data_IF_461642770776
#
_entry.id   IF_461642770776
#
_cell.length_a   1.000
_cell.length_b   1.000
_cell.length_c   1.000
_cell.angle_alpha   90.00
_cell.angle_beta   90.00
_cell.angle_gamma   90.00
#
_symmetry.space_group_name_H-M   'P 1'
#
loop_
_entity.id
_entity.type
_entity.pdbx_description
1 polymer ?
#
# COMPACT_ATOMS: atom_id res chain seq x y z
N UNK A 1 -3.80 -16.36 -27.11
CA UNK A 1 -2.76 -16.39 -26.53
C UNK A 1 -1.74 -15.82 -25.35
N UNK A 2 -2.59 -16.21 -24.41
CA UNK A 2 -1.90 -15.55 -23.19
C UNK A 2 -0.85 -14.98 -23.25
N UNK A 3 -0.06 -14.26 -23.10
CA UNK A 3 1.10 -13.79 -23.68
C UNK A 3 2.41 -13.85 -22.63
N UNK A 4 2.78 -15.24 -22.21
CA UNK A 4 3.55 -15.23 -20.95
C UNK A 4 5.59 -14.29 -21.44
N UNK A 5 4.79 -13.23 -21.01
CA UNK A 5 6.39 -12.73 -21.57
C UNK A 5 7.03 -12.30 -20.06
N UNK A 6 6.63 -12.90 -19.16
CA UNK A 6 7.55 -12.81 -18.35
C UNK A 6 8.72 -13.87 -17.91
N UNK A 7 7.77 -15.43 -18.52
CA UNK A 7 8.84 -16.32 -19.39
C UNK A 7 10.11 -16.05 -20.18
N UNK A 8 9.58 -15.13 -20.90
CA UNK A 8 10.50 -14.80 -22.17
C UNK A 8 11.26 -13.60 -21.14
N UNK A 9 11.05 -12.79 -20.64
CA UNK A 9 11.72 -11.78 -19.87
C UNK A 9 13.33 -12.70 -18.78
N UNK A 10 12.68 -13.82 -18.19
CA UNK A 10 13.08 -14.82 -17.42
C UNK A 10 14.34 -15.39 -18.52
N UNK A 11 13.80 -16.03 -19.02
CA UNK A 11 14.57 -17.04 -20.12
C UNK A 11 15.73 -15.73 -20.67
N UNK A 12 15.38 -14.67 -21.46
CA UNK A 12 16.61 -13.83 -21.96
C UNK A 12 17.70 -13.23 -21.08
N UNK A 13 16.89 -12.86 -19.42
CA UNK A 13 18.07 -13.27 -18.52
C UNK A 13 19.32 -13.96 -17.68
N UNK A 14 18.47 -15.16 -18.28
CA UNK A 14 19.04 -16.84 -17.80
C UNK A 14 20.35 -16.93 -18.19
N UNK A 15 19.82 -16.78 -20.22
CA UNK A 15 20.60 -16.97 -21.15
C UNK A 15 21.94 -15.65 -20.74
N UNK A 16 21.52 -14.30 -20.37
CA UNK A 16 22.59 -13.64 -20.28
C UNK A 16 23.76 -13.83 -19.16
N UNK A 17 22.91 -14.14 -18.11
CA UNK A 17 23.74 -14.81 -16.65
C UNK A 17 24.58 -15.90 -17.17
N UNK A 18 24.20 -16.99 -18.01
CA UNK A 18 24.82 -18.13 -18.24
C UNK A 18 25.97 -17.67 -19.16
N UNK A 19 25.91 -16.63 -19.92
CA UNK A 19 27.25 -16.19 -20.47
C UNK A 19 28.42 -15.96 -19.80
N UNK A 20 27.79 -15.30 -18.38
CA UNK A 20 29.13 -14.89 -17.54
C UNK A 20 29.92 -15.94 -16.85
N UNK A 21 29.20 -17.44 -16.67
CA UNK A 21 29.93 -17.90 -16.13
C UNK A 21 30.07 -18.51 -14.56
N UNK A 22 29.15 -17.44 -14.26
CA UNK A 22 29.19 -16.88 -12.57
C UNK A 22 29.31 -18.72 -11.80
N UNK A 23 29.78 -18.59 -10.47
CA UNK A 23 30.17 -19.58 -9.52
C UNK A 23 28.65 -19.80 -9.14
N UNK A 24 28.85 -21.43 -9.34
CA UNK A 24 27.35 -21.86 -8.90
C UNK A 24 26.21 -21.84 -9.78
N UNK A 25 26.95 -21.56 -11.22
CA UNK A 25 25.55 -21.58 -12.09
C UNK A 25 25.45 -23.11 -12.57
N UNK A 26 23.51 -23.28 -12.83
CA UNK A 26 23.27 -24.17 -13.12
C UNK A 26 23.78 -25.03 -13.89
N UNK A 27 23.72 -26.56 -14.35
CA UNK A 27 23.78 -27.22 -15.76
C UNK A 27 23.15 -26.68 -16.67
N UNK A 28 23.41 -26.70 -17.86
CA UNK A 28 22.81 -25.99 -19.06
C UNK A 28 21.45 -26.83 -19.34
N UNK A 29 21.22 -27.93 -18.59
CA UNK A 29 20.01 -28.96 -18.91
C UNK A 29 18.96 -28.75 -17.73
N UNK A 30 19.64 -27.89 -17.10
CA UNK A 30 18.92 -27.76 -15.83
C UNK A 30 18.21 -26.17 -15.55
N UNK A 31 19.02 -25.36 -16.68
CA UNK A 31 18.22 -24.10 -16.63
C UNK A 31 16.58 -23.68 -16.88
N UNK A 32 16.49 -24.30 -17.72
CA UNK A 32 15.14 -24.76 -18.10
C UNK A 32 14.21 -24.89 -16.79
N UNK A 33 14.32 -26.05 -15.99
CA UNK A 33 13.37 -26.16 -14.70
C UNK A 33 13.93 -25.50 -13.39
N UNK A 34 15.22 -24.48 -13.65
CA UNK A 34 15.45 -23.07 -12.58
C UNK A 34 14.50 -21.94 -13.03
N UNK A 35 14.51 -21.71 -14.33
CA UNK A 35 13.41 -21.09 -14.82
C UNK A 35 11.97 -20.58 -14.93
N UNK A 36 11.86 -22.34 -14.78
CA UNK A 36 10.43 -22.69 -14.26
C UNK A 36 10.00 -21.96 -12.79
N UNK A 37 10.84 -22.43 -11.76
CA UNK A 37 10.51 -22.65 -10.55
C UNK A 37 10.78 -20.76 -10.17
N UNK A 38 11.63 -19.99 -10.67
CA UNK A 38 11.32 -19.00 -10.69
C UNK A 38 10.58 -17.81 -10.91
N UNK A 39 9.44 -18.34 -12.31
CA UNK A 39 8.70 -17.71 -13.23
C UNK A 39 7.22 -18.06 -12.06
N UNK A 40 7.19 -19.07 -11.14
CA UNK A 40 6.19 -19.97 -10.69
C UNK A 40 6.31 -18.99 -9.22
N UNK A 41 7.83 -18.60 -8.39
CA UNK A 41 7.61 -17.92 -7.28
C UNK A 41 7.57 -15.90 -7.96
N UNK A 42 7.90 -15.22 -8.92
CA UNK A 42 7.46 -14.38 -9.81
C UNK A 42 5.93 -14.17 -9.93
N UNK A 43 5.43 -15.14 -10.07
CA UNK A 43 4.00 -15.50 -10.13
C UNK A 43 3.53 -15.08 -9.04
N UNK A 44 3.68 -15.32 -8.04
CA UNK A 44 3.07 -14.12 -6.58
C UNK A 44 2.47 -13.07 -6.62
N UNK A 45 3.28 -12.27 -7.56
CA UNK A 45 3.11 -10.74 -7.55
C UNK A 45 2.31 -10.28 -8.57
N UNK A 46 1.18 -9.42 -8.60
CA UNK A 46 1.14 -8.63 -10.22
C UNK A 46 1.94 -8.01 -10.65
N UNK A 47 1.91 -8.49 -11.67
CA UNK A 47 3.08 -7.69 -12.97
C UNK A 47 1.77 -7.30 -13.84
N UNK A 48 2.97 -5.69 -14.39
CA UNK A 48 1.98 -5.14 -15.65
C UNK A 48 3.21 -5.05 -16.86
N UNK A 49 2.81 -5.88 -17.99
CA UNK A 49 4.11 -5.79 -18.56
C UNK A 49 4.37 -4.16 -18.99
N UNK A 50 4.07 -3.42 -19.70
CA UNK A 50 4.04 -1.82 -20.11
C UNK A 50 5.20 -1.55 -18.77
N UNK A 51 4.88 -1.58 -17.36
CA UNK A 51 5.58 -1.27 -16.63
C UNK A 51 6.79 -1.86 -16.23
N UNK A 52 6.66 -3.17 -16.41
CA UNK A 52 7.58 -4.42 -15.62
C UNK A 52 8.72 -5.02 -16.38
N UNK A 53 8.36 -5.18 -18.00
CA UNK A 53 8.93 -5.85 -18.52
C UNK A 53 10.72 -5.10 -18.75
N UNK A 54 10.74 -3.32 -19.05
CA UNK A 54 11.89 -2.82 -18.76
C UNK A 54 12.43 -3.24 -17.57
N UNK A 55 12.40 -3.07 -16.48
CA UNK A 55 12.25 -2.89 -14.60
C UNK A 55 13.00 -4.49 -14.85
N UNK A 56 12.65 -5.56 -15.30
CA UNK A 56 13.33 -6.85 -14.97
C UNK A 56 14.25 -7.03 -15.82
N UNK A 57 14.16 -6.75 -17.02
CA UNK A 57 15.51 -6.23 -17.70
C UNK A 57 16.54 -5.68 -17.37
N UNK A 58 16.30 -4.43 -16.78
CA UNK A 58 17.57 -3.58 -16.22
C UNK A 58 17.97 -4.17 -14.61
N UNK A 59 16.75 -5.19 -14.18
CA UNK A 59 17.68 -6.26 -12.77
C UNK A 59 18.48 -7.39 -12.74
N UNK A 60 17.94 -7.82 -14.46
CA UNK A 60 19.01 -8.69 -14.85
C UNK A 60 20.13 -8.24 -15.21
N UNK A 61 20.48 -6.99 -15.89
CA UNK A 61 21.58 -6.22 -16.38
C UNK A 61 22.49 -6.10 -15.13
N UNK A 62 21.62 -5.48 -13.89
CA UNK A 62 22.23 -5.30 -12.61
C UNK A 62 22.92 -6.63 -12.08
N UNK A 63 22.49 -6.97 -11.72
CA UNK A 63 23.10 -8.39 -11.21
C UNK A 63 24.17 -9.08 -12.06
N UNK A 64 24.18 -9.13 -13.39
CA UNK A 64 24.90 -9.37 -13.98
C UNK A 64 26.40 -8.43 -14.42
N UNK A 65 26.07 -7.14 -13.73
CA UNK A 65 27.20 -6.02 -13.65
C UNK A 65 27.87 -6.58 -12.34
N UNK A 66 26.87 -6.85 -11.30
CA UNK A 66 27.43 -6.81 -9.86
C UNK A 66 27.66 -8.27 -9.07
N UNK A 67 27.44 -9.26 -9.33
CA UNK A 67 27.51 -10.50 -8.72
C UNK A 67 28.42 -11.43 -9.45
N UNK A 68 28.48 -12.09 -8.31
CA UNK A 68 29.79 -13.03 -8.67
C UNK A 68 29.50 -14.69 -8.85
N UNK A 69 28.43 -14.39 -8.20
CA UNK A 69 27.62 -16.08 -7.46
C UNK A 69 26.59 -15.84 -8.95
N UNK A 70 25.51 -17.09 -8.59
CA UNK A 70 24.91 -17.01 -9.38
C UNK A 70 23.63 -16.63 -8.53
N UNK A 71 22.80 -15.89 -8.94
CA UNK A 71 21.40 -14.69 -8.19
C UNK A 71 20.43 -16.55 -7.63
N UNK A 72 19.64 -15.77 -6.59
CA UNK A 72 18.78 -16.49 -6.25
C UNK A 72 17.52 -15.53 -6.69
N UNK A 73 16.07 -15.88 -6.64
CA UNK A 73 14.70 -14.97 -7.17
C UNK A 73 14.82 -14.01 -6.08
N UNK A 74 15.42 -13.76 -5.12
CA UNK A 74 15.19 -13.11 -3.87
C UNK A 74 16.15 -11.87 -4.39
N UNK A 75 17.12 -12.10 -4.79
CA UNK A 75 18.23 -11.61 -5.61
C UNK A 75 17.87 -10.26 -6.48
N UNK A 76 16.65 -11.03 -7.57
CA UNK A 76 16.07 -9.85 -8.77
C UNK A 76 15.53 -8.89 -7.60
N UNK A 77 14.81 -9.47 -6.83
CA UNK A 77 14.06 -8.11 -5.94
C UNK A 77 14.44 -7.18 -5.20
N UNK A 78 15.68 -7.26 -5.21
CA UNK A 78 16.33 -6.46 -4.57
C UNK A 78 17.11 -5.50 -5.70
N UNK A 79 17.73 -5.81 -7.10
CA UNK A 79 18.00 -4.91 -7.83
C UNK A 79 17.08 -4.70 -8.90
N UNK A 80 15.70 -4.56 -8.75
CA UNK A 80 14.39 -4.28 -9.11
C UNK A 80 14.58 -2.49 -8.94
N UNK A 81 14.27 -2.16 -10.22
CA UNK A 81 14.34 -0.40 -10.05
C UNK A 81 13.43 0.20 -9.08
N UNK A 82 12.89 1.13 -9.00
CA UNK A 82 12.22 1.41 -7.84
C UNK A 82 10.55 1.99 -9.10
N UNK A 83 9.61 1.63 -8.68
CA UNK A 83 8.53 1.98 -9.59
C UNK A 83 8.45 3.70 -9.22
N UNK A 84 8.61 4.30 -10.59
CA UNK A 84 8.63 5.64 -10.93
C UNK A 84 7.14 6.30 -10.50
N UNK A 85 7.33 7.35 -9.08
CA UNK A 85 6.20 7.47 -8.64
C UNK A 85 5.66 8.62 -9.55
N UNK A 86 5.00 8.96 -10.49
CA UNK A 86 4.22 9.82 -11.17
C UNK A 86 3.39 11.21 -9.71
N UNK A 87 4.31 11.87 -9.32
CA UNK A 87 3.56 13.47 -8.71
C UNK A 87 2.30 13.33 -9.64
N UNK A 88 1.41 13.53 -9.27
CA UNK A 88 -0.29 13.87 -10.08
C UNK A 88 0.04 15.29 -9.33
N UNK A 89 -0.90 16.13 -9.78
CA UNK A 89 -0.91 17.43 -9.22
C UNK A 89 -1.59 17.40 -7.98
N UNK A 90 -1.48 17.55 -6.79
CA UNK A 90 -2.73 17.70 -6.27
C UNK A 90 -4.25 18.39 -6.80
N UNK A 91 -5.14 17.90 -6.32
CA UNK A 91 -6.27 18.39 -6.91
C UNK A 91 -6.62 19.18 -6.06
N UNK A 92 -6.81 20.86 -6.96
CA UNK A 92 -7.00 21.81 -6.04
C UNK A 92 -7.92 22.04 -5.64
N UNK A 93 -8.62 21.53 -6.43
CA UNK A 93 -10.38 21.71 -5.89
C UNK A 93 -10.62 20.89 -4.76
N UNK A 94 -10.78 20.75 -3.21
CA UNK A 94 -11.54 20.62 -2.56
C UNK A 94 -13.00 19.90 -3.32
N UNK A 95 -13.25 18.86 -2.85
CA UNK A 95 -15.19 18.42 -3.08
C UNK A 95 -15.70 19.29 -2.52
N UNK A 96 -16.98 19.92 -3.60
CA UNK A 96 -18.04 20.89 -3.14
C UNK A 96 -19.08 19.72 -2.78
N UNK A 97 -19.36 19.92 -1.76
CA UNK A 97 -20.91 19.53 -2.06
C UNK A 97 -22.27 19.99 -2.47
N UNK A 98 -22.11 18.58 -3.91
CA UNK A 98 -23.45 19.34 -4.58
C UNK A 98 -24.79 19.34 -3.83
N UNK A 99 -25.71 19.78 -4.75
CA UNK A 99 -27.28 20.09 -3.98
C UNK A 99 -28.27 18.86 -3.74
N UNK A 100 -27.53 18.03 -4.60
CA UNK A 100 -27.99 16.74 -4.49
C UNK A 100 -27.62 15.74 -3.38
N UNK A 101 -25.89 15.98 -2.94
CA UNK A 101 -25.42 15.48 -1.96
C UNK A 101 -26.01 15.99 -0.85
N UNK A 102 -26.26 17.44 -0.85
CA UNK A 102 -26.97 17.94 0.37
C UNK A 102 -28.77 17.42 0.85
N UNK A 103 -28.89 17.02 -0.36
CA UNK A 103 -30.76 16.39 0.11
C UNK A 103 -30.29 15.27 0.34
N UNK A 104 -29.16 14.05 0.11
CA UNK A 104 -28.94 13.01 0.59
C UNK A 104 -28.82 12.96 2.05
N UNK A 105 -27.64 14.01 2.41
CA UNK A 105 -27.44 13.86 3.78
C UNK A 105 -28.24 14.34 4.29
N UNK A 106 -29.38 15.22 4.13
CA UNK A 106 -30.50 15.48 4.62
C UNK A 106 -31.60 14.66 5.08
N UNK A 107 -31.50 13.76 4.21
CA UNK A 107 -32.48 12.44 4.20
C UNK A 107 -31.76 11.50 5.37
N UNK A 108 -30.65 11.18 5.15
CA UNK A 108 -29.98 10.59 6.34
C UNK A 108 -29.60 10.93 7.83
N UNK A 109 -30.02 12.68 7.44
CA UNK A 109 -30.15 12.96 9.16
C UNK A 109 -31.73 12.50 9.59
N UNK A 110 -32.09 12.50 9.09
CA UNK A 110 -34.15 12.46 9.22
C UNK A 110 -33.80 11.17 9.60
N UNK A 111 -33.79 10.31 8.62
CA UNK A 111 -33.88 9.07 8.91
C UNK A 111 -33.10 8.53 10.64
N UNK A 112 -32.09 8.91 10.74
CA UNK A 112 -30.92 8.83 11.81
C UNK A 112 -31.38 9.48 13.12
N UNK A 113 -32.67 10.67 13.22
CA UNK A 113 -32.96 11.52 13.91
C UNK A 113 -33.06 10.44 15.81
N UNK A 114 -33.84 9.26 15.37
CA UNK A 114 -34.64 8.57 16.54
C UNK A 114 -33.66 7.30 16.24
N UNK A 115 -32.44 7.11 15.75
CA UNK A 115 -31.96 6.30 15.74
C UNK A 115 -30.97 5.48 17.31
N UNK A 116 -31.24 4.38 17.56
CA UNK A 116 -30.73 4.07 18.56
C UNK A 116 -28.93 4.64 19.08
N UNK A 117 -28.20 4.26 17.65
CA UNK A 117 -26.61 4.90 17.97
C UNK A 117 -26.52 6.67 17.91
N UNK A 118 -27.62 7.23 17.81
CA UNK A 118 -27.26 8.78 17.99
C UNK A 118 -28.20 9.22 18.89
N UNK A 119 -28.97 8.47 19.66
CA UNK A 119 -29.31 8.88 21.09
C UNK A 119 -28.62 8.60 22.38
N UNK A 120 -28.41 10.15 22.75
CA UNK A 120 -27.00 10.44 23.68
C UNK A 120 -27.60 9.54 24.87
N UNK A 121 -28.24 9.51 25.48
CA UNK A 121 -29.57 8.87 26.62
C UNK A 121 -28.84 7.38 27.29
N UNK A 122 -29.06 6.70 25.82
CA UNK A 122 -28.90 5.16 26.28
C UNK A 122 -27.09 4.75 26.63
N UNK A 123 -26.27 5.85 25.96
CA UNK A 123 -24.49 5.31 26.32
C UNK A 123 -24.63 6.57 27.20
N UNK A 124 -24.53 5.44 28.92
CA UNK A 124 -24.73 6.29 30.11
C UNK A 124 -23.05 7.66 30.24
N UNK A 125 -22.34 7.46 29.42
CA UNK A 125 -21.41 8.34 29.62
C UNK A 125 -21.75 9.74 30.69
N UNK A 126 -21.02 9.95 31.45
CA UNK A 126 -21.18 10.83 32.34
C UNK A 126 -21.28 12.16 31.20
N UNK A 127 -22.45 13.09 31.04
CA UNK A 127 -22.60 14.14 30.11
C UNK A 127 -21.45 15.21 30.28
N UNK A 128 -20.59 15.40 29.51
CA UNK A 128 -19.15 16.14 29.75
C UNK A 128 -20.47 17.66 29.91
N UNK A 129 -19.75 17.75 31.09
CA UNK A 129 -20.28 19.30 31.85
C UNK A 129 -19.80 20.22 30.77
N UNK A 130 -20.70 21.42 30.92
CA UNK A 130 -20.20 22.33 30.00
C UNK A 130 -19.08 23.26 30.63
N UNK A 131 -18.59 23.88 29.82
CA UNK A 131 -17.05 24.85 30.25
C UNK A 131 -17.57 25.48 31.09
N UNK A 132 -18.97 26.30 31.32
CA UNK A 132 -19.36 27.15 32.22
C UNK A 132 -20.08 26.46 33.64
N UNK A 133 -20.18 25.09 33.49
CA UNK A 133 -20.55 24.06 34.76
C UNK A 133 -19.83 23.75 35.46
N UNK A 134 -18.12 23.59 34.87
CA UNK A 134 -16.95 23.09 35.18
C UNK A 134 -16.87 24.38 36.23
N UNK A 135 -16.46 25.73 35.41
CA UNK A 135 -16.53 27.07 36.60
C UNK A 135 -17.45 27.14 37.31
N UNK A 136 -18.81 26.65 37.66
CA UNK A 136 -19.60 27.37 38.34
C UNK A 136 -19.18 26.45 39.63
N UNK A 137 -19.21 25.20 39.58
CA UNK A 137 -18.65 23.89 40.32
C UNK A 137 -17.20 24.58 40.79
N UNK A 138 -16.40 24.96 40.49
CA UNK A 138 -14.62 25.56 40.40
C UNK A 138 -15.13 26.58 41.73
N UNK A 139 -16.15 27.19 41.31
CA UNK A 139 -16.04 28.55 41.77
C UNK A 139 -16.90 28.52 43.64
N UNK A 140 -17.94 27.66 43.71
CA UNK A 140 -18.12 26.75 44.94
C UNK A 140 -17.55 26.33 45.62
N UNK A 141 -16.34 25.52 45.01
CA UNK A 141 -15.35 24.66 45.66
C UNK A 141 -14.52 25.78 46.45
N UNK A 142 -14.08 27.31 45.61
CA UNK A 142 -13.40 27.99 46.35
C UNK A 142 -14.04 28.53 47.71
N UNK A 143 -15.54 28.78 47.20
CA UNK A 143 -16.03 29.34 48.49
C UNK A 143 -16.50 28.61 49.50
N UNK A 144 -16.42 27.42 49.52
CA UNK A 144 -16.59 26.63 50.65
C UNK A 144 -14.74 26.03 51.45
N UNK A 145 -14.12 26.08 50.74
CA UNK A 145 -12.57 25.92 51.43
C UNK A 145 -12.06 27.74 52.01
N UNK A 146 -13.11 29.02 51.57
CA UNK A 146 -12.32 29.63 52.10
C UNK A 146 -13.12 29.98 53.34
N UNK A 147 -14.57 29.47 53.68
CA UNK A 147 -15.40 29.56 54.97
C UNK A 147 -14.72 28.58 56.19
N UNK A 148 -13.45 28.21 55.91
CA UNK A 148 -13.17 27.12 57.31
C UNK A 148 -11.67 27.84 57.93
#
# INVERSE_FOLDING_TARGET
MTDDWLKQEIARGFTLLAALNLKGRPAAKDLTAVAQVWHGLLMKQEWQPKRDIPRIRAAFEAIAATSVEWPNPADLGKHLPPIAVRMVPRLEKKHVQTPYAAEMVAKIKSRLKNAPALNRDWMHAPKSRTVDECKRIYAERQKEKGKS
#
